data_IF_024262146611
#
_entry.id   IF_024262146611
#
_cell.length_a   1.000
_cell.length_b   1.000
_cell.length_c   1.000
_cell.angle_alpha   90.00
_cell.angle_beta   90.00
_cell.angle_gamma   90.00
#
_symmetry.space_group_name_H-M   'P 1'
#
loop_
_entity.id
_entity.type
_entity.pdbx_description
1 polymer ?
#
# COMPACT_ATOMS: atom_id res chain seq x y z
N UNK A 1 -13.41 52.20 3.13
CA UNK A 1 -11.52 52.51 2.33
C UNK A 1 -11.75 50.45 1.30
N UNK A 2 -11.75 51.29 0.09
CA UNK A 2 -11.77 50.07 -1.12
C UNK A 2 -11.96 48.42 -0.81
N UNK A 3 -12.81 48.29 -0.64
CA UNK A 3 -13.33 47.05 -1.50
C UNK A 3 -12.95 46.84 -3.29
N UNK A 4 -12.26 45.75 -3.64
CA UNK A 4 -12.06 45.53 -4.76
C UNK A 4 -12.99 44.29 -5.16
N UNK A 5 -13.80 44.26 -5.75
CA UNK A 5 -14.46 43.23 -6.51
C UNK A 5 -14.10 43.23 -8.08
N UNK A 6 -14.32 42.21 -8.59
CA UNK A 6 -13.42 41.49 -10.11
C UNK A 6 -15.06 40.84 -10.58
N UNK A 7 -15.46 41.39 -11.59
CA UNK A 7 -16.22 40.79 -12.53
C UNK A 7 -15.79 40.23 -13.84
N UNK A 8 -16.58 38.88 -13.97
CA UNK A 8 -16.13 38.46 -15.08
C UNK A 8 -16.83 38.56 -16.88
N UNK A 9 -15.72 38.72 -17.66
CA UNK A 9 -15.79 38.65 -19.25
C UNK A 9 -16.26 37.89 -19.73
N UNK A 10 -17.34 37.53 -20.76
CA UNK A 10 -17.92 36.66 -21.43
C UNK A 10 -17.65 37.13 -23.53
N UNK A 11 -17.34 36.68 -23.97
CA UNK A 11 -17.16 37.17 -25.56
C UNK A 11 -18.19 35.79 -26.46
N UNK A 12 -18.95 36.30 -27.60
CA UNK A 12 -19.79 36.05 -28.04
C UNK A 12 -19.65 35.39 -29.05
N UNK A 13 -20.63 34.34 -29.66
CA UNK A 13 -20.65 33.82 -30.68
C UNK A 13 -21.76 33.86 -31.87
N UNK A 14 -21.53 34.40 -33.31
CA UNK A 14 -22.64 33.76 -34.20
C UNK A 14 -21.94 34.80 -35.55
N UNK A 15 -22.12 34.64 -36.81
CA UNK A 15 -22.14 35.04 -37.76
C UNK A 15 -21.84 33.70 -39.04
N UNK A 16 -22.76 33.26 -39.93
CA UNK A 16 -22.49 32.69 -41.00
C UNK A 16 -23.16 33.64 -42.32
N UNK A 17 -22.64 33.70 -43.31
CA UNK A 17 -23.37 33.48 -44.78
C UNK A 17 -23.42 32.72 -45.71
N UNK A 18 -24.64 31.92 -46.18
CA UNK A 18 -24.75 31.22 -47.58
C UNK A 18 -25.21 32.00 -48.54
N UNK A 19 -24.66 31.16 -50.05
CA UNK A 19 -25.37 32.22 -51.10
C UNK A 19 -25.15 31.22 -52.45
N UNK A 20 -25.70 30.51 -52.83
CA UNK A 20 -25.85 30.37 -54.66
C UNK A 20 -25.34 30.09 -55.55
N UNK A 21 -25.15 28.92 -56.27
CA UNK A 21 -25.30 28.31 -57.81
C UNK A 21 -24.95 29.24 -58.73
N UNK A 22 -23.38 28.77 -59.58
CA UNK A 22 -23.78 29.28 -60.95
C UNK A 22 -22.79 28.17 -61.80
N UNK A 23 -23.69 27.17 -62.71
CA UNK A 23 -23.03 26.21 -63.71
C UNK A 23 -22.11 27.34 -65.04
N UNK A 24 -21.03 26.71 -65.43
CA UNK A 24 -20.80 26.84 -66.80
C UNK A 24 -19.40 26.12 -67.59
N UNK A 25 -19.57 24.93 -68.31
CA UNK A 25 -18.56 23.92 -69.04
C UNK A 25 -17.10 24.52 -69.23
N UNK A 26 -16.53 23.33 -69.29
CA UNK A 26 -15.32 23.32 -69.99
C UNK A 26 -14.88 23.87 -71.37
N UNK A 27 -13.63 24.08 -71.37
CA UNK A 27 -12.46 23.48 -72.24
C UNK A 27 -10.92 24.43 -72.08
N UNK A 28 -9.84 23.09 -72.21
CA UNK A 28 -8.49 23.38 -73.04
C UNK A 28 -7.44 24.18 -71.54
N UNK A 29 -6.91 23.23 -70.76
CA UNK A 29 -5.83 23.74 -70.44
C UNK A 29 -4.49 22.28 -70.23
N UNK A 30 -4.55 21.77 -71.42
CA UNK A 30 -3.82 20.06 -71.26
C UNK A 30 -2.10 20.39 -71.28
N UNK A 31 -1.92 21.85 -71.82
CA UNK A 31 -0.30 21.71 -72.08
C UNK A 31 0.44 22.98 -70.89
N UNK A 32 -0.06 22.96 -69.88
CA UNK A 32 -0.20 23.83 -68.99
C UNK A 32 0.40 22.96 -67.30
N UNK A 33 0.13 21.94 -67.42
CA UNK A 33 0.16 21.03 -66.06
C UNK A 33 1.14 19.98 -66.41
N UNK A 34 1.93 19.55 -67.60
CA UNK A 34 3.04 19.26 -68.32
C UNK A 34 4.51 19.98 -67.64
N UNK A 35 4.38 21.07 -68.35
CA UNK A 35 5.15 22.22 -67.44
C UNK A 35 5.33 22.02 -66.02
N UNK A 36 4.20 22.61 -65.46
CA UNK A 36 4.58 22.08 -64.13
C UNK A 36 4.77 21.54 -63.09
N UNK A 37 4.30 20.08 -63.53
CA UNK A 37 5.15 18.74 -63.06
C UNK A 37 6.03 18.20 -63.81
N UNK A 38 7.03 18.84 -64.92
CA UNK A 38 8.92 18.72 -64.51
C UNK A 38 9.09 19.28 -63.82
N UNK A 39 8.67 21.03 -63.77
CA UNK A 39 9.49 21.92 -62.63
C UNK A 39 8.98 21.39 -61.31
N UNK A 40 8.46 20.44 -60.98
CA UNK A 40 8.03 20.25 -59.70
C UNK A 40 9.05 18.78 -59.20
N UNK A 41 9.22 18.04 -60.39
CA UNK A 41 10.15 16.97 -59.98
C UNK A 41 11.80 17.35 -60.13
N UNK A 42 11.58 18.38 -61.00
CA UNK A 42 13.18 18.86 -61.09
C UNK A 42 13.67 19.50 -59.89
N UNK A 43 12.64 20.39 -59.37
CA UNK A 43 12.62 21.15 -58.12
C UNK A 43 13.18 19.89 -56.98
N UNK A 44 12.30 19.40 -56.99
CA UNK A 44 11.97 17.73 -55.82
C UNK A 44 13.55 17.34 -55.84
N UNK A 45 13.97 16.62 -57.22
CA UNK A 45 15.60 16.22 -57.34
C UNK A 45 16.50 17.10 -56.69
N UNK A 46 16.54 18.03 -57.04
CA UNK A 46 17.40 18.93 -56.71
C UNK A 46 17.21 19.19 -55.21
N UNK A 47 16.43 19.52 -54.62
CA UNK A 47 16.48 19.06 -53.51
C UNK A 47 16.70 18.14 -52.75
N UNK A 48 16.04 17.26 -53.24
CA UNK A 48 16.83 15.40 -52.16
C UNK A 48 18.60 15.40 -52.60
N UNK A 49 18.86 16.26 -53.85
CA UNK A 49 20.37 15.89 -53.87
C UNK A 49 21.01 17.03 -53.05
N UNK A 50 20.41 18.37 -52.45
CA UNK A 50 21.11 18.98 -52.17
C UNK A 50 21.28 18.56 -50.18
N UNK A 51 19.80 17.96 -49.86
CA UNK A 51 19.71 17.14 -48.63
C UNK A 51 20.87 16.12 -48.27
N UNK A 52 20.83 15.45 -49.26
CA UNK A 52 21.49 14.15 -49.22
C UNK A 52 23.16 15.02 -49.43
N UNK A 53 23.73 15.69 -49.79
CA UNK A 53 25.11 16.71 -49.56
C UNK A 53 25.02 17.19 -48.64
N UNK A 54 24.38 17.63 -48.10
CA UNK A 54 24.06 18.76 -46.35
C UNK A 54 24.25 17.13 -45.68
N UNK A 55 23.65 16.00 -45.68
CA UNK A 55 23.82 15.32 -44.90
C UNK A 55 25.12 14.19 -44.71
N UNK A 56 25.97 14.74 -45.70
CA UNK A 56 27.38 14.04 -46.14
C UNK A 56 28.41 14.73 -45.97
N UNK A 57 28.42 16.07 -45.23
CA UNK A 57 28.98 16.88 -45.03
C UNK A 57 29.46 17.36 -43.53
N UNK A 58 28.64 16.91 -42.63
CA UNK A 58 28.99 17.13 -41.06
C UNK A 58 28.84 16.24 -40.44
N UNK A 59 29.26 14.65 -40.42
CA UNK A 59 29.27 14.09 -39.16
C UNK A 59 30.52 13.47 -39.18
N UNK A 60 31.48 14.54 -38.71
CA UNK A 60 32.60 13.63 -38.08
C UNK A 60 32.32 13.10 -36.32
N UNK A 61 32.87 12.70 -35.91
CA UNK A 61 32.79 11.99 -35.06
C UNK A 61 33.63 12.91 -33.82
N UNK A 62 33.30 13.98 -33.04
CA UNK A 62 33.90 13.89 -32.07
C UNK A 62 33.97 12.94 -30.95
N UNK A 63 35.12 12.44 -30.59
CA UNK A 63 35.60 11.46 -29.77
C UNK A 63 35.00 12.24 -28.58
N UNK A 64 34.35 11.21 -27.61
CA UNK A 64 34.23 11.94 -26.68
C UNK A 64 35.29 11.59 -25.43
N UNK A 65 36.15 12.75 -25.33
CA UNK A 65 37.08 12.95 -24.16
C UNK A 65 36.95 11.76 -22.96
N UNK A 66 37.59 10.70 -22.81
CA UNK A 66 37.52 9.86 -22.32
C UNK A 66 38.14 10.01 -20.89
N UNK A 67 37.67 10.92 -20.37
CA UNK A 67 37.59 11.13 -18.84
C UNK A 67 37.62 9.57 -18.18
N UNK A 68 38.66 9.29 -17.56
CA UNK A 68 38.34 7.98 -17.12
C UNK A 68 37.11 8.32 -16.07
N UNK A 69 36.19 8.18 -15.92
CA UNK A 69 35.21 7.56 -15.37
C UNK A 69 35.91 6.03 -15.13
N UNK A 70 36.40 5.55 -13.58
CA UNK A 70 37.01 4.85 -13.36
C UNK A 70 35.63 4.14 -12.81
N UNK A 71 34.67 3.33 -13.56
CA UNK A 71 33.82 2.27 -13.26
C UNK A 71 34.42 1.02 -12.20
N UNK A 72 34.91 1.76 -11.06
CA UNK A 72 34.99 0.79 -10.12
C UNK A 72 34.13 -0.40 -10.38
N UNK A 73 34.63 -1.17 -11.51
CA UNK A 73 33.95 -2.75 -10.78
C UNK A 73 34.11 -3.23 -9.72
N UNK A 74 32.84 -2.82 -8.42
CA UNK A 74 33.16 -3.50 -7.56
C UNK A 74 33.83 -4.60 -7.76
N UNK A 75 34.69 -4.77 -7.44
CA UNK A 75 35.55 -5.73 -7.31
C UNK A 75 34.94 -6.67 -5.99
N UNK A 76 34.23 -8.01 -6.05
CA UNK A 76 33.86 -8.49 -5.10
C UNK A 76 34.55 -8.21 -4.08
N UNK A 77 34.30 -7.38 -3.50
CA UNK A 77 34.44 -7.70 -2.02
C UNK A 77 34.39 -9.01 -0.92
N UNK A 78 35.58 -9.62 -0.77
CA UNK A 78 35.37 -10.76 0.43
C UNK A 78 34.69 -10.11 1.04
N UNK A 79 33.27 -10.94 1.24
CA UNK A 79 33.05 -10.25 2.50
C UNK A 79 34.17 -10.26 3.63
N UNK A 80 33.71 -8.57 4.08
CA UNK A 80 34.34 -8.29 5.59
C UNK A 80 34.25 -9.44 6.57
N UNK A 81 35.24 -10.18 7.64
CA UNK A 81 34.78 -11.14 8.11
C UNK A 81 34.12 -10.93 9.28
N UNK A 82 34.10 -10.01 9.48
CA UNK A 82 33.24 -9.21 10.67
C UNK A 82 31.78 -8.51 10.57
N UNK A 83 31.97 -9.24 9.39
CA UNK A 83 30.06 -8.79 8.79
C UNK A 83 28.97 -10.43 9.18
N UNK A 84 27.60 -9.99 9.37
CA UNK A 84 26.93 -11.38 9.73
C UNK A 84 26.58 -11.97 8.36
N UNK A 85 26.63 -13.20 8.70
CA UNK A 85 25.80 -14.22 7.24
C UNK A 85 24.75 -13.75 6.67
N UNK A 86 24.93 -14.15 5.49
CA UNK A 86 23.92 -13.53 4.75
C UNK A 86 22.61 -14.45 4.43
N UNK A 87 21.20 -13.92 4.44
CA UNK A 87 20.14 -15.49 4.63
C UNK A 87 18.89 -14.69 3.86
N UNK A 88 18.36 -15.84 3.07
CA UNK A 88 16.55 -15.13 2.57
C UNK A 88 16.09 -16.03 3.79
N UNK A 89 16.15 -16.97 5.11
CA UNK A 89 15.51 -17.34 6.05
C UNK A 89 16.10 -16.71 7.11
N UNK A 90 14.68 -15.66 7.42
CA UNK A 90 15.26 -14.71 8.48
C UNK A 90 13.74 -14.86 9.45
N UNK A 91 12.30 -15.42 9.09
CA UNK A 91 11.33 -15.96 9.87
C UNK A 91 12.13 -16.83 10.87
N UNK A 92 12.23 -16.75 11.84
CA UNK A 92 12.82 -17.47 13.15
C UNK A 92 12.33 -17.58 14.06
N UNK A 93 12.83 -18.37 15.21
CA UNK A 93 12.72 -18.25 16.79
C UNK A 93 14.37 -17.08 16.75
N UNK A 94 13.93 -16.06 17.79
CA UNK A 94 15.73 -15.57 17.71
C UNK A 94 16.00 -16.22 19.27
N UNK A 95 16.94 -16.60 19.73
CA UNK A 95 18.01 -17.21 20.08
C UNK A 95 19.21 -15.97 20.96
N UNK A 96 19.55 -16.51 22.56
CA UNK A 96 20.42 -16.06 23.21
C UNK A 96 21.80 -16.76 23.37
N UNK A 97 22.77 -16.60 22.90
CA UNK A 97 23.44 -15.19 22.03
C UNK A 97 22.51 -15.12 20.88
N UNK A 98 22.82 -14.01 20.30
CA UNK A 98 22.36 -13.83 19.65
C UNK A 98 22.75 -14.04 18.02
N UNK A 99 21.96 -14.90 17.11
CA UNK A 99 22.23 -15.04 15.62
C UNK A 99 22.33 -14.46 14.74
N UNK A 100 22.47 -13.25 14.59
CA UNK A 100 22.30 -11.82 13.92
C UNK A 100 22.64 -12.30 12.48
N UNK A 101 21.81 -12.10 11.91
CA UNK A 101 22.41 -12.26 10.35
C UNK A 101 21.91 -10.90 8.91
N UNK A 102 22.40 -10.75 8.25
CA UNK A 102 21.76 -9.91 7.01
C UNK A 102 20.64 -10.27 6.01
N UNK A 103 19.64 -10.13 6.04
CA UNK A 103 18.28 -10.77 5.72
C UNK A 103 18.40 -9.49 4.43
N UNK A 104 18.38 -10.74 3.32
CA UNK A 104 18.41 -10.36 2.16
C UNK A 104 17.00 -10.51 1.83
N UNK A 105 16.18 -9.14 0.87
CA UNK A 105 15.03 -9.61 0.03
C UNK A 105 14.78 -8.50 -1.33
N UNK A 106 14.22 -9.53 -2.21
CA UNK A 106 14.49 -8.88 -3.65
C UNK A 106 12.60 -8.30 -4.10
N UNK A 107 12.81 -7.11 -4.20
CA UNK A 107 11.37 -6.20 -4.08
C UNK A 107 11.39 -5.97 -6.01
N UNK A 108 10.60 -6.23 -6.43
CA UNK A 108 9.72 -6.43 -8.57
C UNK A 108 8.80 -5.30 -8.17
N UNK A 109 8.82 -3.96 -8.02
CA UNK A 109 8.17 -3.15 -8.33
C UNK A 109 7.28 -2.93 -9.18
N UNK A 110 6.14 -3.24 -9.22
CA UNK A 110 5.00 -3.21 -10.89
C UNK A 110 3.70 -2.21 -10.54
N UNK A 111 3.55 -2.46 -12.13
CA UNK A 111 1.81 -2.14 -11.81
C UNK A 111 1.05 -3.47 -11.89
N UNK A 112 0.01 -3.50 -11.50
CA UNK A 112 -0.86 -4.55 -11.33
C UNK A 112 -2.41 -4.19 -11.20
N UNK A 113 -3.16 -5.11 -11.56
CA UNK A 113 -4.12 -5.14 -11.92
C UNK A 113 -5.33 -6.19 -10.60
N UNK A 114 -6.08 -5.63 -9.81
CA UNK A 114 -7.30 -6.75 -9.09
C UNK A 114 -7.91 -7.85 -9.86
N UNK A 115 -8.22 -8.92 -9.77
CA UNK A 115 -9.21 -9.60 -10.28
C UNK A 115 -8.77 -9.85 -11.76
N UNK A 116 -7.22 -10.16 -12.42
CA UNK A 116 -6.53 -10.63 -13.08
C UNK A 116 -6.93 -12.04 -13.59
N UNK A 117 -6.30 -12.40 -14.96
CA UNK A 117 -6.49 -13.70 -15.47
C UNK A 117 -5.44 -14.49 -14.15
N UNK A 118 -4.54 -14.75 -13.39
CA UNK A 118 -4.43 -15.71 -12.30
C UNK A 118 -5.12 -15.86 -11.36
N UNK A 119 -6.40 -14.65 -11.14
CA UNK A 119 -7.42 -15.12 -10.42
C UNK A 119 -8.64 -16.26 -10.43
N UNK A 120 -8.59 -16.93 -12.14
CA UNK A 120 -9.41 -18.11 -12.69
C UNK A 120 -10.82 -17.41 -11.89
N UNK A 121 -11.56 -18.34 -11.91
CA UNK A 121 -13.53 -17.98 -11.57
C UNK A 121 -13.59 -17.44 -10.50
N UNK A 122 -12.74 -17.06 -9.52
CA UNK A 122 -12.78 -16.10 -8.03
C UNK A 122 -14.07 -14.80 -8.92
N UNK A 123 -14.90 -14.95 -7.64
CA UNK A 123 -15.25 -15.74 -6.38
C UNK A 123 -16.07 -17.17 -6.42
N UNK A 124 -16.82 -17.65 -7.80
CA UNK A 124 -17.16 -18.73 -8.28
C UNK A 124 -16.75 -19.43 -7.54
N UNK A 125 -15.27 -19.44 -7.93
CA UNK A 125 -14.43 -20.75 -6.97
C UNK A 125 -13.66 -20.09 -6.39
N UNK A 126 -13.90 -20.53 -5.13
CA UNK A 126 -13.26 -19.76 -3.97
C UNK A 126 -11.29 -20.18 -3.77
N UNK A 127 -11.40 -21.58 -4.28
CA UNK A 127 -9.94 -21.99 -4.69
C UNK A 127 -8.65 -20.88 -5.60
N UNK A 128 -9.51 -20.73 -6.07
CA UNK A 128 -8.98 -19.94 -7.31
C UNK A 128 -8.45 -18.10 -6.63
N UNK A 129 -9.27 -18.42 -5.68
CA UNK A 129 -8.88 -16.51 -5.02
C UNK A 129 -7.98 -16.56 -3.89
N UNK A 130 -7.00 -17.97 -3.63
CA UNK A 130 -5.89 -18.04 -3.24
C UNK A 130 -4.44 -18.39 -4.28
N UNK A 131 -4.93 -18.51 -5.38
CA UNK A 131 -4.14 -18.84 -6.32
C UNK A 131 -2.72 -17.90 -6.33
N UNK A 132 -1.50 -18.23 -6.91
CA UNK A 132 -0.38 -17.09 -6.70
C UNK A 132 -0.57 -15.91 -7.49
N UNK A 133 -0.31 -14.61 -7.25
CA UNK A 133 -0.54 -13.70 -8.19
C UNK A 133 -2.14 -13.19 -7.82
N UNK A 134 -2.72 -13.78 -7.83
CA UNK A 134 -4.33 -13.36 -7.34
C UNK A 134 -4.84 -12.31 -6.65
N UNK A 135 -4.93 -11.69 -7.21
CA UNK A 135 -5.28 -10.02 -5.54
C UNK A 135 -7.00 -9.96 -5.75
N UNK A 136 -7.58 -10.89 -5.01
CA UNK A 136 -8.83 -10.19 -5.47
C UNK A 136 -9.40 -9.13 -4.38
N UNK A 137 -8.88 -8.24 -3.61
CA UNK A 137 -9.09 -7.70 -2.62
C UNK A 137 -10.49 -7.84 -2.10
N UNK A 138 -11.36 -6.18 -2.76
CA UNK A 138 -12.92 -6.66 -2.01
C UNK A 138 -13.95 -7.11 -3.23
N UNK A 139 -13.40 -7.35 -4.45
CA UNK A 139 -13.97 -7.72 -5.84
C UNK A 139 -14.19 -7.03 -6.72
N UNK A 140 -13.92 -5.33 -6.40
CA UNK A 140 -13.47 -4.25 -7.35
C UNK A 140 -12.46 -4.61 -7.78
N UNK A 141 -12.29 -4.28 -9.56
CA UNK A 141 -11.41 -4.31 -10.36
C UNK A 141 -11.16 -2.67 -10.76
N UNK A 142 -9.52 -2.63 -10.07
CA UNK A 142 -8.96 -1.23 -10.26
C UNK A 142 -7.34 -1.84 -10.44
N UNK A 143 -7.22 -0.50 -10.68
CA UNK A 143 -5.33 -0.73 -10.86
C UNK A 143 -4.83 -0.55 -9.66
N UNK A 144 -3.54 -1.41 -9.44
CA UNK A 144 -2.58 -1.43 -8.25
C UNK A 144 -1.18 -0.90 -8.42
N UNK A 145 -0.35 -0.34 -7.03
CA UNK A 145 1.11 -0.65 -7.53
C UNK A 145 1.66 -1.81 -6.26
N UNK A 146 2.18 -2.98 -7.00
CA UNK A 146 2.52 -3.79 -6.08
C UNK A 146 4.30 -4.20 -5.69
N UNK A 147 4.27 -4.25 -4.53
CA UNK A 147 5.75 -5.58 -4.70
C UNK A 147 5.32 -7.04 -4.66
N UNK A 148 6.00 -7.49 -5.61
CA UNK A 148 6.21 -8.86 -5.79
C UNK A 148 4.35 -9.68 -6.30
N UNK A 149 3.59 -8.74 -6.90
CA UNK A 149 2.38 -8.95 -7.14
C UNK A 149 1.44 -9.04 -5.67
N UNK A 150 1.88 -8.79 -4.51
CA UNK A 150 1.44 -8.81 -3.22
C UNK A 150 0.53 -7.49 -2.97
N UNK A 151 -0.77 -8.17 -2.55
CA UNK A 151 -1.42 -7.10 -1.84
C UNK A 151 -1.81 -8.01 -0.20
N UNK A 152 -1.55 -6.99 1.17
CA UNK A 152 -0.63 -6.52 1.34
C UNK A 152 0.86 -6.79 0.66
N UNK A 153 1.68 -6.28 0.45
CA UNK A 153 2.96 -6.27 0.65
C UNK A 153 3.32 -7.61 0.88
N UNK A 154 5.26 -8.02 0.79
CA UNK A 154 6.01 -9.08 1.47
C UNK A 154 6.33 -8.56 2.57
N UNK A 155 5.77 -9.63 3.64
CA UNK A 155 6.48 -9.46 5.32
C UNK A 155 7.79 -9.36 5.34
N UNK A 156 8.37 -8.51 6.20
CA UNK A 156 9.77 -8.91 6.66
C UNK A 156 9.64 -9.25 7.85
N UNK A 157 10.05 -10.66 8.21
CA UNK A 157 10.38 -10.59 9.71
C UNK A 157 11.88 -11.33 10.20
N UNK A 158 12.69 -10.90 10.49
CA UNK A 158 13.43 -10.81 11.25
C UNK A 158 13.79 -10.83 12.62
N UNK A 159 15.11 -11.17 13.30
CA UNK A 159 15.34 -10.65 14.59
C UNK A 159 15.58 -9.37 14.74
N UNK A 160 15.45 -9.00 16.18
CA UNK A 160 16.61 -7.74 17.18
C UNK A 160 17.98 -8.28 16.46
N UNK A 161 18.61 -7.00 16.00
CA UNK A 161 20.19 -6.91 15.91
C UNK A 161 20.40 -7.49 14.18
N UNK A 162 19.48 -7.76 13.63
CA UNK A 162 19.80 -8.65 11.85
C UNK A 162 19.68 -7.28 11.24
N UNK A 163 20.69 -7.46 10.41
CA UNK A 163 20.29 -6.21 9.17
C UNK A 163 19.80 -6.56 7.80
N UNK A 164 18.93 -5.52 8.16
CA UNK A 164 17.37 -5.97 6.94
C UNK A 164 18.44 -5.53 5.13
N UNK A 165 18.16 -5.91 4.32
CA UNK A 165 18.69 -5.62 2.84
C UNK A 165 17.61 -5.61 2.02
N UNK A 166 17.07 -4.98 1.75
CA UNK A 166 16.25 -4.67 0.57
C UNK A 166 16.79 -4.21 -1.00
N UNK A 167 16.71 -5.16 -1.96
CA UNK A 167 16.91 -5.00 -3.13
C UNK A 167 15.64 -4.70 -3.85
N UNK A 168 15.27 -3.00 -3.97
CA UNK A 168 14.22 -2.86 -4.72
C UNK A 168 14.58 -2.49 -6.26
N UNK A 169 13.87 -2.98 -7.36
CA UNK A 169 13.74 -3.13 -8.65
C UNK A 169 13.10 -2.35 -9.11
N UNK A 170 12.73 -1.11 -9.36
CA UNK A 170 11.70 0.06 -10.01
C UNK A 170 11.38 -0.45 -11.64
N UNK A 171 10.10 -1.40 -11.71
CA UNK A 171 9.58 -1.50 -13.08
C UNK A 171 7.94 -0.56 -13.45
N UNK A 172 8.13 0.66 -12.39
CA UNK A 172 7.10 1.48 -13.20
C UNK A 172 7.12 2.35 -13.93
N UNK A 173 7.01 2.65 -15.32
CA UNK A 173 7.20 3.42 -16.72
C UNK A 173 6.28 3.92 -17.21
N UNK A 174 6.27 5.16 -15.25
CA UNK A 174 5.58 6.25 -15.28
C UNK A 174 6.04 7.57 -15.22
N UNK A 175 7.71 7.57 -15.32
CA UNK A 175 8.59 8.88 -14.74
C UNK A 175 9.05 8.96 -13.47
N UNK A 176 7.98 8.68 -12.45
CA UNK A 176 7.38 9.44 -11.14
C UNK A 176 8.51 8.96 -10.26
N UNK A 177 9.02 7.93 -10.28
CA UNK A 177 9.86 7.06 -9.93
C UNK A 177 9.52 6.33 -8.15
N UNK A 178 10.51 5.94 -7.66
CA UNK A 178 9.58 5.01 -5.88
C UNK A 178 10.40 5.28 -4.82
N UNK A 179 9.73 5.58 -3.94
CA UNK A 179 10.60 5.15 -2.86
C UNK A 179 10.05 4.86 -1.32
N UNK A 180 10.94 4.52 -0.67
CA UNK A 180 9.78 2.92 0.35
C UNK A 180 10.92 3.62 1.60
N UNK A 181 9.64 3.99 2.91
CA UNK A 181 10.16 4.23 4.31
C UNK A 181 9.68 3.31 5.03
N UNK A 182 10.50 2.93 5.79
CA UNK A 182 10.54 1.61 7.21
C UNK A 182 9.74 2.29 8.49
N UNK A 183 8.21 2.39 8.18
CA UNK A 183 7.48 3.08 9.33
C UNK A 183 7.98 2.97 10.90
N UNK A 184 8.38 3.45 11.68
CA UNK A 184 8.90 3.43 13.13
C UNK A 184 10.19 2.72 13.05
N UNK A 185 11.24 2.83 12.43
CA UNK A 185 12.62 2.37 12.06
C UNK A 185 13.50 3.40 12.72
N UNK A 186 14.17 3.73 13.34
CA UNK A 186 14.70 5.11 13.79
C UNK A 186 15.75 5.60 12.92
N UNK A 187 16.22 4.23 11.82
CA UNK A 187 17.38 4.65 11.03
C UNK A 187 18.69 5.18 11.66
N UNK A 188 18.81 4.93 12.82
CA UNK A 188 20.26 5.20 13.56
C UNK A 188 21.61 5.24 12.76
N UNK A 189 22.32 5.93 11.98
CA UNK A 189 23.64 5.74 11.36
C UNK A 189 23.43 5.61 9.69
N UNK A 190 22.05 5.55 9.78
CA UNK A 190 21.43 5.17 7.75
C UNK A 190 20.62 6.21 7.77
N UNK A 191 20.32 7.35 8.43
CA UNK A 191 19.67 8.18 7.45
C UNK A 191 19.13 8.45 6.02
N UNK A 192 19.98 7.93 5.22
CA UNK A 192 19.57 7.97 3.86
C UNK A 192 18.95 6.61 3.71
N UNK A 193 18.84 5.88 4.52
CA UNK A 193 17.98 4.03 4.05
C UNK A 193 16.42 4.69 4.37
N UNK A 194 16.17 5.70 4.85
CA UNK A 194 14.88 6.16 5.55
C UNK A 194 13.61 6.45 5.01
N UNK A 195 14.16 6.70 3.35
CA UNK A 195 12.91 6.27 2.44
C UNK A 195 12.06 7.79 1.97
N UNK A 196 12.16 8.59 2.63
CA UNK A 196 11.07 9.86 2.29
C UNK A 196 12.10 10.93 1.21
N UNK A 197 10.52 10.72 0.02
CA UNK A 197 10.98 11.25 -1.30
C UNK A 197 11.51 12.67 -1.12
N UNK A 198 12.90 13.24 -1.61
CA UNK A 198 13.38 14.34 -1.74
C UNK A 198 13.50 14.79 -0.21
N UNK A 199 13.66 14.18 0.98
CA UNK A 199 14.25 14.20 1.72
C UNK A 199 15.59 13.81 2.48
N UNK A 200 15.31 12.23 2.29
CA UNK A 200 16.40 11.46 2.40
C UNK A 200 17.31 10.81 1.33
N UNK A 201 16.50 10.90 0.22
CA UNK A 201 16.49 10.43 -0.96
C UNK A 201 15.82 10.95 -2.42
N UNK A 202 16.38 10.93 -3.64
CA UNK A 202 15.72 11.35 -4.60
C UNK A 202 15.10 9.62 -4.99
N UNK A 203 13.92 9.79 -5.75
CA UNK A 203 13.00 9.08 -6.27
C UNK A 203 13.86 7.86 -7.02
N UNK A 204 13.67 6.47 -6.99
CA UNK A 204 14.53 5.43 -7.20
C UNK A 204 13.84 5.46 -8.91
N UNK A 205 14.34 5.69 -10.51
CA UNK A 205 13.25 5.88 -11.18
C UNK A 205 13.38 4.27 -12.38
N UNK A 206 12.59 4.64 -13.11
CA UNK A 206 12.44 3.63 -14.06
C UNK A 206 13.57 2.76 -14.47
N UNK A 207 13.17 1.39 -14.47
CA UNK A 207 14.61 0.92 -14.86
C UNK A 207 15.82 0.56 -13.58
N UNK A 208 16.05 1.12 -12.80
CA UNK A 208 16.70 1.20 -12.05
C UNK A 208 16.63 0.47 -10.89
N UNK A 209 17.61 0.51 -10.10
CA UNK A 209 17.44 -0.20 -9.10
C UNK A 209 18.20 0.12 -7.78
N UNK A 210 17.61 0.11 -5.92
CA UNK A 210 18.07 0.32 -4.87
C UNK A 210 18.17 -0.29 -3.78
N UNK A 211 19.24 -0.24 -3.24
CA UNK A 211 19.35 -1.16 -2.08
C UNK A 211 19.43 -0.52 -1.09
N UNK A 212 18.16 -0.60 0.03
CA UNK A 212 17.72 -0.18 1.05
C UNK A 212 18.54 -1.39 2.73
N UNK A 213 19.77 -0.93 3.33
CA UNK A 213 20.34 -1.50 3.81
C UNK A 213 20.81 -0.88 5.61
N UNK A 214 19.79 -1.31 6.74
CA UNK A 214 19.80 -0.77 7.94
C UNK A 214 20.13 -1.55 8.87
N UNK A 215 19.93 -1.36 10.27
CA UNK A 215 19.41 -2.59 11.44
C UNK A 215 18.06 -2.41 12.09
N UNK A 216 17.95 -3.56 12.39
CA UNK A 216 16.65 -3.53 12.79
C UNK A 216 17.16 -3.74 14.05
N UNK A 217 17.16 -2.59 15.11
CA UNK A 217 17.76 -2.01 16.19
C UNK A 217 16.70 -2.38 17.21
N UNK A 218 15.55 -2.25 17.43
CA UNK A 218 14.52 -2.64 18.03
C UNK A 218 13.10 -3.34 17.83
N UNK A 219 13.25 -4.65 18.53
CA UNK A 219 11.95 -5.65 18.48
C UNK A 219 10.58 -4.54 18.97
N UNK A 220 9.60 -5.35 17.99
CA UNK A 220 8.32 -4.50 17.56
C UNK A 220 7.34 -5.10 16.28
N UNK A 221 6.78 -4.58 16.38
CA UNK A 221 5.60 -4.27 14.71
C UNK A 221 5.36 -2.89 14.38
N UNK A 222 6.08 -3.47 12.84
CA UNK A 222 6.24 -2.23 12.03
C UNK A 222 5.57 -1.94 10.55
N UNK A 223 5.76 -1.69 10.07
CA UNK A 223 5.66 -1.67 8.46
C UNK A 223 6.07 -0.75 7.73
N UNK A 224 6.45 -1.25 6.55
CA UNK A 224 7.20 -0.11 5.20
C UNK A 224 5.56 0.67 4.52
N UNK A 225 5.86 1.38 4.04
CA UNK A 225 4.64 2.06 2.92
C UNK A 225 5.86 2.32 1.37
N UNK A 226 5.02 2.33 0.53
CA UNK A 226 5.72 3.93 -0.18
C UNK A 226 5.67 5.19 0.44
N UNK A 227 6.67 5.82 0.29
CA UNK A 227 7.13 7.54 0.74
C UNK A 227 7.24 8.77 -0.63
N UNK A 228 6.05 7.91 -1.53
CA UNK A 228 5.91 8.75 -2.45
C UNK A 228 4.54 8.81 -3.50
N UNK A 229 4.33 10.61 -3.61
CA UNK A 229 2.78 10.04 -3.85
C UNK A 229 1.55 9.94 -3.22
N UNK A 230 0.94 8.81 -3.65
CA UNK A 230 -0.28 8.10 -3.36
C UNK A 230 -0.07 6.36 -3.38
N UNK A 231 0.92 6.30 -3.60
CA UNK A 231 1.50 5.02 -3.89
C UNK A 231 0.97 3.61 -2.55
N UNK A 232 1.48 4.14 -1.76
CA UNK A 232 0.66 3.68 -0.69
C UNK A 232 -0.80 3.53 -0.27
N UNK A 233 -1.80 4.04 -0.39
CA UNK A 233 -3.07 3.62 -0.86
C UNK A 233 -3.27 3.27 -1.59
N UNK A 234 -2.58 2.66 -3.33
CA UNK A 234 -2.77 2.31 -4.11
C UNK A 234 -2.41 0.47 -4.08
N UNK A 235 -1.79 0.40 -2.91
CA UNK A 235 -1.02 -0.87 -2.82
C UNK A 235 0.36 -1.28 -2.21
N UNK A 236 1.31 -0.11 -1.93
CA UNK A 236 2.49 -0.45 -1.82
C UNK A 236 2.65 -0.23 0.16
N UNK A 237 1.71 -1.28 0.60
CA UNK A 237 2.25 -1.63 2.07
C UNK A 237 2.49 -2.91 2.16
N UNK A 238 3.41 -3.37 3.38
CA UNK A 238 3.53 -4.45 4.08
C UNK A 238 4.27 -4.99 5.65
N UNK A 239 4.11 -5.51 6.12
CA UNK A 239 4.35 -5.38 7.25
C UNK A 239 5.85 -5.83 7.78
N UNK A 240 6.31 -5.32 8.94
CA UNK A 240 7.65 -5.65 9.32
C UNK A 240 7.36 -6.24 11.20
N UNK A 241 7.92 -7.42 10.98
CA UNK A 241 8.01 -7.92 12.30
C UNK A 241 9.65 -8.13 12.77
N UNK A 242 9.94 -7.13 13.75
CA UNK A 242 11.45 -7.85 14.52
C UNK A 242 11.42 -8.20 16.03
N UNK A 243 11.69 -10.01 15.81
CA UNK A 243 11.35 -10.34 17.66
C UNK A 243 12.40 -10.25 18.16
N UNK A 244 12.71 -10.66 19.04
CA UNK A 244 13.51 -10.93 20.25
C UNK A 244 13.35 -12.37 21.00
N UNK A 245 14.57 -12.35 21.39
CA UNK A 245 14.95 -13.66 22.08
C UNK A 245 14.10 -13.64 23.74
N UNK A 246 14.44 -12.78 23.97
CA UNK A 246 13.68 -12.50 25.66
C UNK A 246 12.73 -11.20 25.74
N UNK A 247 11.61 -11.28 25.20
CA UNK A 247 10.42 -10.67 24.83
C UNK A 247 9.92 -10.23 26.41
N UNK A 248 9.75 -9.56 27.32
CA UNK A 248 9.16 -9.01 28.56
C UNK A 248 7.92 -9.45 28.84
N UNK A 249 6.86 -9.75 27.32
CA UNK A 249 5.76 -10.17 27.71
C UNK A 249 5.44 -11.60 26.94
N UNK A 250 6.34 -12.55 26.94
CA UNK A 250 6.63 -13.79 26.51
C UNK A 250 5.75 -14.91 27.15
N UNK A 251 5.68 -14.74 28.12
CA UNK A 251 4.58 -15.13 29.42
C UNK A 251 2.99 -15.18 29.24
N UNK A 252 2.93 -14.11 28.15
CA UNK A 252 1.88 -13.58 28.09
C UNK A 252 1.19 -14.70 26.85
N UNK A 253 1.89 -14.94 26.07
CA UNK A 253 1.11 -15.68 24.63
C UNK A 253 1.88 -16.93 24.88
N UNK A 254 1.12 -18.14 23.94
CA UNK A 254 1.83 -18.85 23.92
C UNK A 254 2.16 -19.27 22.20
N UNK A 255 1.83 -18.52 21.65
CA UNK A 255 2.02 -18.35 20.19
C UNK A 255 2.13 -17.03 19.68
N UNK A 256 3.23 -16.52 19.06
CA UNK A 256 3.80 -15.24 18.47
C UNK A 256 3.71 -15.40 16.50
N UNK A 257 2.90 -15.72 15.54
CA UNK A 257 2.86 -16.00 14.50
C UNK A 257 2.98 -15.53 13.41
N UNK A 258 3.64 -15.76 12.34
CA UNK A 258 3.82 -14.95 11.35
C UNK A 258 2.75 -14.42 10.42
N UNK A 259 1.11 -15.45 11.06
CA UNK A 259 0.15 -15.23 9.77
C UNK A 259 -0.74 -14.74 10.94
N UNK A 260 -0.71 -14.39 11.85
CA UNK A 260 -1.08 -13.43 13.28
C UNK A 260 -1.19 -11.97 12.65
N UNK A 261 -0.80 -11.56 11.77
CA UNK A 261 -0.56 -10.01 11.78
C UNK A 261 -2.12 -9.59 11.17
N UNK A 262 -2.20 -8.25 11.63
CA UNK A 262 -3.07 -7.08 11.33
C UNK A 262 -3.03 -6.35 10.24
N UNK A 263 -2.94 -6.11 8.53
CA UNK A 263 -2.75 -4.71 8.51
C UNK A 263 -3.99 -4.47 8.04
N UNK A 264 -4.97 -3.56 9.02
CA UNK A 264 -6.40 -2.47 8.05
C UNK A 264 -5.32 -1.53 7.15
N UNK A 265 -6.47 -1.06 5.89
CA UNK A 265 -6.62 -0.27 5.76
C UNK A 265 -7.75 0.33 5.34
N UNK A 266 -7.99 1.59 4.94
CA UNK A 266 -9.01 2.48 3.82
C UNK A 266 -8.81 2.27 3.21
N UNK A 267 -9.71 2.21 1.86
CA UNK A 267 -9.62 1.47 0.65
C UNK A 267 -10.64 2.40 -0.36
N UNK A 268 -10.25 3.00 -1.13
CA UNK A 268 -10.72 3.68 -2.97
C UNK A 268 -11.61 2.61 -3.60
N UNK A 269 -12.68 2.84 -4.23
CA UNK A 269 -12.74 2.33 -5.75
C UNK A 269 -11.82 2.63 -6.46
N UNK A 270 -10.98 3.71 -6.69
CA UNK A 270 -10.25 4.38 -7.59
C UNK A 270 -8.82 5.04 -7.33
N UNK A 271 -7.57 4.52 -7.81
CA UNK A 271 -6.59 5.41 -7.84
C UNK A 271 -7.06 6.70 -6.55
N UNK A 272 -5.92 6.45 -5.43
CA UNK A 272 -5.82 7.91 -5.16
C UNK A 272 -5.67 9.03 -5.74
N UNK A 273 -4.78 8.83 -6.76
CA UNK A 273 -4.46 10.03 -7.47
C UNK A 273 -5.71 10.66 -8.03
N UNK A 274 -6.88 9.78 -8.53
CA UNK A 274 -7.63 10.11 -9.26
C UNK A 274 -8.46 10.56 -7.88
N UNK A 275 -9.02 9.85 -6.93
CA UNK A 275 -9.80 10.68 -6.09
C UNK A 275 -9.84 11.90 -5.49
N UNK A 276 -8.34 12.01 -5.14
CA UNK A 276 -7.30 13.46 -4.87
C UNK A 276 -7.73 14.38 -5.99
N UNK A 277 -8.07 14.20 -6.88
CA UNK A 277 -8.22 15.70 -8.40
C UNK A 277 -9.93 15.78 -8.39
N UNK A 278 -10.25 14.15 -8.04
CA UNK A 278 -11.46 14.29 -7.91
C UNK A 278 -12.27 15.40 -6.72
N UNK A 279 -11.97 15.12 -5.44
CA UNK A 279 -11.83 16.05 -4.61
C UNK A 279 -12.01 17.38 -4.54
N UNK A 280 -10.69 17.85 -4.96
CA UNK A 280 -10.14 19.24 -5.52
C UNK A 280 -11.02 19.71 -6.40
N UNK A 281 -11.22 19.35 -7.66
CA UNK A 281 -12.28 20.29 -8.55
C UNK A 281 -13.65 19.69 -9.19
N UNK A 282 -14.51 18.49 -7.80
CA UNK A 282 -15.32 18.03 -8.05
C UNK A 282 -16.52 17.77 -7.21
N UNK A 283 -17.35 17.36 -6.49
CA UNK A 283 -18.17 17.45 -5.56
C UNK A 283 -17.67 16.52 -4.62
N UNK A 284 -16.27 15.94 -5.45
CA UNK A 284 -15.67 14.79 -4.59
C UNK A 284 -15.26 14.97 -2.83
N UNK A 285 -15.22 13.67 -2.09
CA UNK A 285 -14.65 13.42 -1.06
C UNK A 285 -13.76 12.91 -0.95
N UNK A 286 -12.40 13.53 0.29
CA UNK A 286 -11.65 12.68 0.68
C UNK A 286 -11.75 11.62 1.46
N UNK A 287 -13.11 10.60 1.02
CA UNK A 287 -13.33 9.41 1.84
C UNK A 287 -12.98 8.63 1.41
N UNK A 288 -12.90 7.38 2.37
CA UNK A 288 -12.48 5.95 1.80
C UNK A 288 -14.15 5.27 1.59
N UNK A 289 -13.99 4.23 0.32
CA UNK A 289 -15.24 4.02 0.11
C UNK A 289 -15.33 2.34 0.90
N UNK A 290 -13.91 1.67 1.23
CA UNK A 290 -14.27 0.26 2.14
C UNK A 290 -13.19 0.33 2.62
N UNK A 291 -13.25 -0.79 3.62
CA UNK A 291 -11.66 -1.00 5.06
C UNK A 291 -11.12 -2.43 4.34
N UNK A 292 -10.09 -2.72 4.19
CA UNK A 292 -9.68 -4.25 3.84
C UNK A 292 -9.27 -4.30 5.29
N UNK A 293 -9.06 -5.90 5.48
CA UNK A 293 -7.85 -6.53 6.47
C UNK A 293 -7.14 -7.36 5.66
N UNK A 294 -5.99 -7.20 5.89
CA UNK A 294 -4.78 -7.95 5.08
C UNK A 294 -5.14 -8.18 3.37
N UNK A 295 -5.39 -6.58 3.01
CA UNK A 295 -5.69 -6.71 1.61
C UNK A 295 -7.43 -7.38 0.96
N UNK A 296 -7.81 -8.14 2.12
CA UNK A 296 -9.36 -8.52 1.94
C UNK A 296 -10.27 -7.99 2.43
N UNK A 297 -11.59 -8.11 1.52
CA UNK A 297 -12.88 -7.47 2.47
C UNK A 297 -13.72 -7.82 1.37
N UNK A 298 -15.25 -7.19 1.59
CA UNK A 298 -16.53 -7.40 1.12
C UNK A 298 -17.11 -6.69 0.33
N UNK A 299 -16.68 -6.18 -0.75
CA UNK A 299 -17.20 -5.27 -1.94
C UNK A 299 -18.58 -5.44 -2.50
N UNK A 300 -18.71 -5.31 -3.56
CA UNK A 300 -20.49 -5.18 -4.16
C UNK A 300 -20.07 -7.48 -4.50
N UNK A 301 -21.36 -8.02 -4.48
CA UNK A 301 -21.41 -9.41 -4.90
C UNK A 301 -21.48 -9.36 -6.47
N UNK A 302 -20.87 -10.56 -6.78
CA UNK A 302 -20.98 -11.11 -8.24
C UNK A 302 -22.22 -11.95 -8.09
N UNK A 303 -22.91 -11.06 -9.36
CA UNK A 303 -24.23 -12.25 -9.83
C UNK A 303 -23.66 -12.84 -10.72
N UNK A 304 -24.26 -14.73 -10.85
CA UNK A 304 -23.95 -15.68 -11.43
C UNK A 304 -25.06 -15.76 -12.69
N UNK A 305 -24.44 -15.36 -13.98
CA UNK A 305 -25.08 -15.23 -15.39
C UNK A 305 -26.31 -16.78 -15.25
N UNK A 306 -25.72 -17.63 -15.00
CA UNK A 306 -26.42 -19.01 -15.00
C UNK A 306 -27.49 -18.71 -13.64
N UNK A 307 -27.62 -18.58 -12.59
CA UNK A 307 -28.36 -18.31 -11.72
C UNK A 307 -27.92 -17.08 -11.29
N UNK A 308 -28.61 -15.90 -11.19
CA UNK A 308 -28.64 -14.54 -11.16
C UNK A 308 -29.53 -14.25 -9.51
N UNK A 309 -29.91 -15.36 -8.85
CA UNK A 309 -30.42 -15.11 -7.43
C UNK A 309 -28.90 -15.70 -6.51
N UNK A 310 -28.18 -16.42 -6.92
CA UNK A 310 -26.56 -16.40 -6.63
C UNK A 310 -25.51 -16.01 -6.58
N UNK A 311 -25.71 -15.35 -5.78
CA UNK A 311 -24.13 -13.62 -4.99
C UNK A 311 -22.99 -14.55 -4.96
N UNK A 312 -22.22 -14.30 -5.38
CA UNK A 312 -20.55 -14.42 -4.59
C UNK A 312 -20.05 -13.17 -4.44
N UNK A 313 -19.17 -14.01 -3.10
CA UNK A 313 -18.47 -12.77 -2.74
C UNK A 313 -16.86 -13.12 -2.52
N UNK A 314 -15.95 -12.41 -2.55
CA UNK A 314 -14.26 -12.34 -2.32
C UNK A 314 -14.10 -13.23 -0.91
N UNK A 315 -12.95 -13.90 -0.83
CA UNK A 315 -13.45 -14.35 0.30
C UNK A 315 -12.70 -13.15 1.76
N UNK A 316 -12.70 -13.26 2.28
CA UNK A 316 -12.38 -12.25 3.65
C UNK A 316 -11.21 -13.01 4.53
N UNK A 317 -10.24 -12.34 5.36
CA UNK A 317 -9.37 -12.72 5.83
C UNK A 317 -9.72 -14.14 7.04
N UNK A 318 -9.22 -14.32 7.21
CA UNK A 318 -9.07 -15.68 8.20
C UNK A 318 -7.90 -15.89 9.33
N UNK A 319 -7.80 -15.68 10.53
CA UNK A 319 -7.77 -15.80 11.52
C UNK A 319 -8.03 -17.56 11.81
N UNK A 320 -6.84 -18.79 12.06
CA UNK A 320 -6.92 -19.40 12.48
C UNK A 320 -6.11 -19.95 13.97
N UNK A 321 -7.45 -20.18 15.10
CA UNK A 321 -6.71 -20.58 16.46
C UNK A 321 -7.01 -21.62 16.96
N UNK A 322 -6.42 -22.59 18.09
CA UNK A 322 -6.71 -23.40 18.53
C UNK A 322 -7.27 -22.92 20.42
N UNK A 323 -8.34 -23.91 20.69
CA UNK A 323 -8.79 -23.47 21.86
C UNK A 323 -7.47 -24.06 23.16
N UNK A 324 -7.88 -22.66 24.01
CA UNK A 324 -6.69 -23.18 25.11
C UNK A 324 -5.30 -21.97 24.77
N UNK A 325 -5.32 -21.95 24.05
CA UNK A 325 -3.72 -20.87 23.58
C UNK A 325 -4.25 -19.45 23.40
N UNK A 326 -3.08 -19.01 24.02
CA UNK A 326 -3.28 -17.27 23.81
C UNK A 326 -2.13 -17.00 22.62
N UNK A 327 -2.42 -16.32 21.60
CA UNK A 327 -2.17 -15.59 20.74
C UNK A 327 -1.73 -14.15 20.65
N UNK A 328 -0.36 -13.72 20.41
CA UNK A 328 0.19 -12.14 19.94
C UNK A 328 -0.20 -11.71 18.80
N UNK A 329 -1.72 -10.98 18.57
CA UNK A 329 -1.72 -10.14 17.45
C UNK A 329 -0.92 -9.04 17.04
N UNK A 330 -0.25 -8.83 16.03
CA UNK A 330 0.04 -7.64 15.68
C UNK A 330 -0.77 -7.16 14.36
N UNK A 331 -1.23 -5.79 15.07
CA UNK A 331 -2.03 -4.36 14.18
C UNK A 331 -1.04 -3.79 13.58
N UNK A 332 -1.43 -3.33 12.44
CA UNK A 332 -1.13 -2.42 12.23
C UNK A 332 -2.12 -1.34 11.31
N UNK A 333 -2.16 -0.16 11.21
CA UNK A 333 -3.32 1.01 10.94
C UNK A 333 -2.04 1.35 9.78
N UNK A 334 -2.68 0.80 8.05
CA UNK A 334 -2.08 1.69 6.89
C UNK A 334 -3.13 2.52 6.39
N UNK A 335 -4.02 2.75 7.24
CA UNK A 335 -4.78 4.12 6.86
C UNK A 335 -4.56 5.12 6.30
N UNK A 336 -4.70 5.82 5.18
CA UNK A 336 -4.35 6.92 4.35
C UNK A 336 -4.93 8.12 4.48
N UNK A 337 -6.62 7.96 4.22
CA UNK A 337 -7.50 9.30 4.07
C UNK A 337 -7.80 9.66 5.60
N UNK A 338 -7.30 9.42 6.81
CA UNK A 338 -7.44 10.12 7.64
C UNK A 338 -8.59 9.30 8.46
N UNK A 339 -9.22 7.95 8.60
CA UNK A 339 -10.30 7.02 9.04
C UNK A 339 -9.63 6.38 9.99
N UNK A 340 -10.16 7.00 11.41
CA UNK A 340 -9.77 5.94 12.40
C UNK A 340 -10.39 4.50 12.19
N UNK A 341 -9.75 3.62 12.54
CA UNK A 341 -10.48 2.37 12.89
C UNK A 341 -10.33 1.54 14.24
N UNK A 342 -12.19 0.67 14.48
CA UNK A 342 -11.97 0.33 15.85
C UNK A 342 -11.87 -1.04 15.53
N UNK A 343 -11.40 -1.60 16.26
CA UNK A 343 -11.08 -3.06 16.44
C UNK A 343 -11.57 -3.87 17.21
N UNK A 344 -12.39 -5.33 16.89
CA UNK A 344 -12.78 -5.73 18.07
C UNK A 344 -13.14 -7.21 17.95
N UNK A 345 -13.13 -8.42 18.77
CA UNK A 345 -13.63 -9.94 18.58
C UNK A 345 -14.55 -10.34 19.11
N UNK A 346 -15.60 -10.33 18.35
CA UNK A 346 -16.68 -11.15 19.43
C UNK A 346 -16.50 -12.24 20.07
N UNK A 347 -17.29 -12.24 21.75
CA UNK A 347 -17.22 -12.98 22.50
C UNK A 347 -15.11 -12.86 23.31
N UNK A 348 -14.55 -12.38 22.73
CA UNK A 348 -13.26 -12.18 23.38
C UNK A 348 -12.53 -11.22 23.95
N UNK A 349 -12.34 -11.15 25.38
CA UNK A 349 -11.54 -10.21 25.76
C UNK A 349 -10.54 -10.04 25.65
N UNK A 350 -9.91 -8.86 24.92
CA UNK A 350 -8.62 -8.70 24.61
C UNK A 350 -7.40 -7.78 25.55
N UNK A 351 -5.93 -8.15 25.61
CA UNK A 351 -5.31 -7.21 25.97
C UNK A 351 -4.07 -6.86 25.18
N UNK A 352 -3.72 -5.43 25.33
CA UNK A 352 -2.87 -4.79 24.34
C UNK A 352 -1.27 -4.76 25.51
N UNK A 353 -0.44 -5.03 24.80
CA UNK A 353 0.72 -5.11 25.79
C UNK A 353 1.88 -4.49 24.47
N UNK A 354 1.49 -3.88 23.79
CA UNK A 354 3.17 -3.18 22.77
C UNK A 354 2.12 -2.01 21.78
N UNK A 355 2.40 -0.54 22.14
CA UNK A 355 2.18 0.36 21.35
C UNK A 355 3.15 0.77 20.55
N UNK A 356 3.33 1.24 18.89
CA UNK A 356 4.11 1.02 18.02
C UNK A 356 5.80 0.85 18.32
N UNK A 357 5.49 -0.18 18.28
CA UNK A 357 7.14 -1.22 18.68
C UNK A 357 7.53 -1.28 20.20
N UNK A 358 7.14 -0.32 21.08
CA UNK A 358 7.48 -0.15 22.39
C UNK A 358 6.56 -0.81 23.34
N UNK A 359 7.28 -2.06 24.62
CA UNK A 359 6.69 -2.70 25.56
C UNK A 359 5.43 -2.11 26.02
N UNK A 360 4.23 -2.00 26.31
CA UNK A 360 3.67 -1.55 27.47
C UNK A 360 3.42 -2.44 28.71
N UNK A 361 2.72 -1.57 29.97
CA UNK A 361 1.95 -2.76 31.10
C UNK A 361 0.86 -3.10 30.26
N UNK A 362 0.20 -4.90 30.71
CA UNK A 362 -0.88 -5.65 29.94
C UNK A 362 -2.23 -4.28 30.48
N UNK A 363 -2.66 -3.99 29.47
CA UNK A 363 -4.17 -3.34 29.17
C UNK A 363 -5.14 -3.89 28.71
N UNK A 364 -6.20 -4.63 29.73
CA UNK A 364 -7.08 -5.02 29.06
C UNK A 364 -8.25 -4.56 27.99
N UNK A 365 -8.60 -4.75 26.99
CA UNK A 365 -10.10 -3.90 26.48
C UNK A 365 -10.28 -5.22 25.65
N UNK A 366 -11.84 -4.32 25.53
CA UNK A 366 -12.94 -5.33 24.68
C UNK A 366 -12.99 -4.41 23.22
N UNK A 367 -12.45 -3.54 22.74
CA UNK A 367 -12.02 -2.55 21.64
C UNK A 367 -11.44 -1.56 21.28
N UNK A 368 -10.54 -1.12 20.69
CA UNK A 368 -9.42 -0.64 20.08
C UNK A 368 -9.32 -0.09 19.19
N UNK A 369 -9.05 2.09 19.62
CA UNK A 369 -9.35 2.17 18.54
C UNK A 369 -7.74 2.85 18.03
N UNK A 370 -7.45 2.64 16.57
CA UNK A 370 -6.33 3.18 16.29
C UNK A 370 -5.91 3.74 14.98
N UNK A 371 -4.99 4.95 14.89
CA UNK A 371 -5.16 5.95 13.95
C UNK A 371 -4.12 5.44 12.77
N UNK A 372 -4.22 6.35 11.49
CA UNK A 372 -3.05 5.84 10.47
C UNK A 372 -1.76 6.05 10.84
N UNK A 373 -0.89 4.54 10.77
CA UNK A 373 0.45 4.46 10.88
C UNK A 373 0.17 4.07 12.65
N UNK A 374 -0.23 4.16 13.39
CA UNK A 374 -0.04 3.36 14.67
C UNK A 374 0.14 1.85 14.75
N UNK A 375 0.31 1.37 15.71
CA UNK A 375 0.63 -0.35 15.96
C UNK A 375 0.36 -0.79 17.34
N UNK A 376 -0.67 -1.96 17.05
CA UNK A 376 -1.08 -2.48 18.78
C UNK A 376 -0.70 -3.94 18.71
N UNK A 377 -0.05 -4.42 19.26
CA UNK A 377 -0.06 -5.99 19.44
C UNK A 377 -1.09 -6.48 20.65
N UNK A 378 -1.72 -7.22 21.17
CA UNK A 378 -2.61 -7.65 21.67
C UNK A 378 -2.75 -8.68 22.10
N UNK A 379 -3.19 -9.50 22.96
CA UNK A 379 -3.03 -10.93 23.63
C UNK A 379 -4.96 -11.12 22.80
N UNK A 380 -4.85 -12.46 22.37
CA UNK A 380 -6.32 -13.03 21.99
C UNK A 380 -6.29 -13.81 23.06
N UNK A 381 -6.91 -14.21 24.07
CA UNK A 381 -7.26 -15.50 24.44
C UNK A 381 -8.25 -16.63 23.81
N UNK A 382 -7.69 -17.82 23.09
CA UNK A 382 -9.20 -18.53 22.41
C UNK A 382 -9.26 -19.54 23.62
N UNK A 383 -10.14 -19.09 24.36
CA UNK A 383 -11.33 -19.70 25.19
C UNK A 383 -12.73 -20.01 25.01
N UNK A 384 -13.08 -19.50 24.13
CA UNK A 384 -14.67 -19.67 23.76
C UNK A 384 -14.47 -20.76 22.95
N UNK A 385 -16.30 -21.41 23.03
CA UNK A 385 -16.03 -22.45 22.12
C UNK A 385 -15.86 -22.86 20.62
N UNK A 386 -15.35 -24.03 19.88
CA UNK A 386 -15.19 -23.91 19.09
C UNK A 386 -15.72 -23.83 18.08
N UNK A 387 -16.17 -22.77 17.14
CA UNK A 387 -16.78 -21.98 16.09
C UNK A 387 -16.14 -20.83 15.97
N UNK A 388 -17.12 -20.45 14.96
CA UNK A 388 -16.58 -19.03 14.23
C UNK A 388 -16.69 -17.88 14.38
N UNK A 389 -16.22 -16.70 14.96
CA UNK A 389 -16.38 -15.40 15.86
C UNK A 389 -15.67 -14.25 14.54
N UNK A 390 -16.58 -13.07 14.40
CA UNK A 390 -15.92 -12.08 13.76
C UNK A 390 -15.08 -11.46 14.62
N UNK A 391 -13.89 -11.21 13.62
CA UNK A 391 -12.73 -9.74 13.81
C UNK A 391 -13.92 -8.42 13.00
N UNK A 392 -14.08 -7.66 13.89
CA UNK A 392 -14.52 -6.91 12.96
C UNK A 392 -13.92 -5.02 13.48
N UNK A 393 -13.71 -4.36 12.08
CA UNK A 393 -12.85 -3.50 12.00
C UNK A 393 -14.16 -2.31 11.68
N UNK A 394 -14.24 -1.17 12.33
CA UNK A 394 -15.38 -0.02 12.37
C UNK A 394 -14.67 1.07 11.96
N UNK A 395 -14.18 1.87 10.96
CA UNK A 395 -14.26 3.16 10.72
C UNK A 395 -15.26 4.02 11.29
N UNK A 396 -14.37 4.84 12.25
CA UNK A 396 -15.15 5.88 13.37
C UNK A 396 -15.20 7.60 13.01
N UNK A 397 -15.94 8.38 12.97
CA UNK A 397 -16.12 9.69 13.29
C UNK A 397 -16.16 10.12 11.56
N UNK A 398 -16.24 11.32 11.56
CA UNK A 398 -16.61 11.86 9.73
C UNK A 398 -16.05 11.50 8.64
N UNK A 399 -14.67 11.72 8.65
CA UNK A 399 -14.28 10.86 7.47
C UNK A 399 -14.17 9.57 7.62
N UNK A 400 -14.84 8.69 8.26
CA UNK A 400 -15.67 7.12 7.95
C UNK A 400 -16.88 6.98 7.77
N UNK A 401 -17.73 7.90 8.27
CA UNK A 401 -19.21 8.10 8.39
C UNK A 401 -19.85 8.10 6.54
N UNK A 402 -20.65 7.41 6.24
CA UNK A 402 -21.43 7.57 5.18
C UNK A 402 -22.63 8.23 5.20
N UNK A 403 -23.34 9.57 5.53
CA UNK A 403 -24.50 10.07 5.67
C UNK A 403 -25.47 9.56 6.65
N UNK A 404 -26.25 9.78 7.05
CA UNK A 404 -27.24 9.77 7.95
C UNK A 404 -28.09 8.26 7.88
N UNK A 405 -28.07 7.70 7.07
CA UNK A 405 -28.70 6.58 6.25
C UNK A 405 -27.62 5.27 5.91
N UNK A 406 -26.39 5.43 6.02
CA UNK A 406 -25.41 4.27 5.96
C UNK A 406 -24.92 4.28 7.26
N UNK A 407 -24.59 3.15 7.97
CA UNK A 407 -23.90 3.30 8.93
C UNK A 407 -22.34 3.39 8.36
N UNK A 408 -21.43 3.63 9.15
CA UNK A 408 -19.77 4.07 9.72
C UNK A 408 -19.46 2.43 8.38
N UNK A 409 -18.25 2.73 8.23
CA UNK A 409 -17.46 1.81 7.05
C UNK A 409 -17.20 0.81 8.35
N UNK A 410 -17.22 -0.71 7.54
CA UNK A 410 -17.17 -1.78 7.93
C UNK A 410 -16.35 -2.75 7.58
N UNK A 411 -15.75 -3.54 8.04
CA UNK A 411 -15.04 -4.53 7.31
C UNK A 411 -14.86 -6.00 8.67
N UNK A 412 -15.06 -6.79 7.90
CA UNK A 412 -15.09 -8.09 8.79
C UNK A 412 -14.05 -9.43 8.40
N UNK A 413 -13.11 -9.80 9.57
CA UNK A 413 -12.50 -10.95 9.69
C UNK A 413 -12.83 -11.99 10.14
N UNK A 414 -12.38 -13.31 9.61
CA UNK A 414 -12.80 -14.71 10.20
C UNK A 414 -11.98 -14.95 11.86
N UNK A 415 -12.15 -14.73 13.15
CA UNK A 415 -11.44 -15.85 13.79
C UNK A 415 -11.98 -17.20 13.51
N UNK A 416 -11.35 -18.63 13.24
CA UNK A 416 -12.15 -19.66 12.88
C UNK A 416 -11.17 -20.72 14.17
N UNK A 417 -11.79 -21.15 14.86
CA UNK A 417 -11.35 -22.28 16.13
C UNK A 417 -10.96 -23.25 15.13
N UNK A 418 -9.89 -24.37 15.32
CA UNK A 418 -9.50 -25.75 14.55
C UNK A 418 -10.56 -26.59 14.97
N UNK A 419 -11.12 -27.27 14.09
CA UNK A 419 -12.55 -27.84 14.29
C UNK A 419 -13.53 -27.65 13.61
N UNK A 420 -14.12 -25.73 13.66
CA UNK A 420 -14.90 -24.94 13.26
C UNK A 420 -15.23 -25.51 12.10
N UNK A 421 -16.25 -25.14 11.58
CA UNK A 421 -16.97 -25.54 10.04
C UNK A 421 -16.21 -24.38 8.80
N UNK A 422 -15.83 -24.69 7.54
CA UNK A 422 -15.16 -23.47 7.10
C UNK A 422 -16.60 -22.91 6.13
N UNK A 423 -17.20 -21.97 7.34
CA UNK A 423 -18.17 -20.68 7.14
C UNK A 423 -18.05 -19.89 7.51
N UNK A 424 -19.22 -18.80 7.60
CA UNK A 424 -18.74 -17.20 7.99
C UNK A 424 -19.50 -17.52 9.16
N UNK A 425 -19.13 -16.61 10.56
CA UNK A 425 -19.84 -16.39 12.07
C UNK A 425 -21.27 -16.08 11.50
N UNK A 426 -22.31 -16.97 12.35
CA UNK A 426 -23.94 -16.84 12.30
C UNK A 426 -23.96 -15.26 12.87
N UNK A 427 -23.55 -14.88 13.82
CA UNK A 427 -23.89 -13.82 14.17
C UNK A 427 -24.16 -12.36 12.94
N UNK A 428 -24.54 -11.49 13.37
CA UNK A 428 -25.11 -10.25 12.28
C UNK A 428 -24.15 -9.74 11.99
N UNK A 429 -23.67 -8.87 10.89
CA UNK A 429 -22.55 -8.20 10.71
C UNK A 429 -22.64 -6.81 11.07
N UNK A 430 -24.40 -6.61 11.34
CA UNK A 430 -24.72 -5.50 11.63
C UNK A 430 -25.00 -5.24 13.10
N UNK A 431 -24.68 -6.24 14.58
CA UNK A 431 -24.35 -5.89 15.58
C UNK A 431 -23.57 -4.68 16.25
N UNK A 432 -23.97 -3.94 16.55
CA UNK A 432 -23.64 -2.82 16.98
C UNK A 432 -22.82 -3.73 18.65
N UNK A 433 -21.86 -3.89 18.84
CA UNK A 433 -20.98 -4.29 20.16
C UNK A 433 -20.85 -3.01 21.07
N UNK A 434 -21.58 -2.02 20.83
CA UNK A 434 -21.93 -1.12 22.12
C UNK A 434 -21.96 -1.34 23.37
N UNK A 435 -21.28 -1.91 23.80
CA UNK A 435 -21.12 -1.80 25.58
C UNK A 435 -19.68 -2.85 26.34
N UNK A 436 -18.39 -1.71 26.29
CA UNK A 436 -17.20 -2.21 26.64
C UNK A 436 -16.04 -1.19 27.28
N UNK A 437 -14.89 -1.64 27.61
CA UNK A 437 -13.91 -0.98 27.75
C UNK A 437 -13.12 -0.66 26.21
N UNK A 438 -12.86 0.53 25.75
CA UNK A 438 -12.33 1.48 24.96
C UNK A 438 -10.84 1.33 25.22
N UNK A 439 -10.23 1.09 24.28
CA UNK A 439 -9.04 1.38 24.59
C UNK A 439 -8.38 2.61 22.99
N UNK A 440 -7.61 3.69 23.88
CA UNK A 440 -7.24 4.62 22.63
C UNK A 440 -8.21 5.28 22.42
N UNK A 441 -8.90 5.58 22.89
CA UNK A 441 -10.15 6.49 22.48
C UNK A 441 -10.49 7.89 21.55
N UNK A 442 -10.56 8.39 20.94
CA UNK A 442 -10.77 9.83 20.14
C UNK A 442 -10.83 10.97 20.88
N UNK A 443 -11.90 11.15 21.75
CA UNK A 443 -11.73 12.14 22.68
C UNK A 443 -12.28 11.54 24.36
N UNK A 444 -12.46 12.64 24.92
CA UNK A 444 -12.94 12.70 26.27
C UNK A 444 -14.53 12.17 26.81
N UNK A 445 -14.53 10.54 26.48
CA UNK A 445 -15.38 10.49 27.07
C UNK A 445 -15.74 10.91 28.69
N UNK A 446 -16.38 11.15 29.26
CA UNK A 446 -16.54 10.98 30.62
C UNK A 446 -17.11 10.13 31.95
N UNK A 447 -16.37 9.01 31.15
CA UNK A 447 -16.38 7.45 31.81
C UNK A 447 -15.42 6.82 31.77
N UNK A 448 -15.71 5.85 33.08
CA UNK A 448 -14.80 4.93 33.72
C UNK A 448 -14.34 3.96 32.51
N UNK A 449 -14.96 3.83 31.59
CA UNK A 449 -15.09 2.93 30.26
C UNK A 449 -13.52 3.01 29.03
N UNK A 450 -12.97 3.80 29.67
CA UNK A 450 -12.15 4.49 28.84
C UNK A 450 -10.97 4.30 29.05
N UNK A 451 -9.32 3.83 27.98
CA UNK A 451 -8.59 3.74 28.58
C UNK A 451 -7.85 4.80 27.54
N UNK A 452 -6.94 6.17 27.99
CA UNK A 452 -5.84 7.00 26.81
C UNK A 452 -4.55 6.57 27.18
N UNK A 453 -3.76 6.46 26.30
CA UNK A 453 -2.57 6.14 26.38
C UNK A 453 -1.80 7.67 25.81
N UNK A 454 -1.85 8.30 27.28
CA UNK A 454 -0.73 9.45 27.08
C UNK A 454 -0.02 9.52 27.94
N UNK A 455 0.13 8.46 28.76
CA UNK A 455 0.95 8.52 30.04
C UNK A 455 2.42 7.44 29.33
N UNK A 456 2.94 8.17 28.74
CA UNK A 456 4.78 7.18 28.17
C UNK A 456 5.37 7.43 29.25
N UNK A 457 5.34 6.15 30.42
CA UNK A 457 6.43 5.69 31.65
C UNK A 457 8.04 5.64 30.66
N UNK A 458 8.11 5.74 29.53
CA UNK A 458 9.45 5.33 29.07
C UNK A 458 9.92 7.18 28.45
N UNK A 459 9.72 8.40 28.71
CA UNK A 459 10.44 9.62 28.82
C UNK A 459 10.90 9.75 30.13
N UNK A 460 11.50 8.74 30.89
CA UNK A 460 12.21 8.94 31.74
C UNK A 460 13.63 8.57 31.14
N UNK A 461 14.21 9.96 30.55
CA UNK A 461 15.63 11.09 30.45
C UNK A 461 16.31 9.73 30.64
N UNK A 462 16.71 8.68 30.07
CA UNK A 462 17.73 7.75 30.20
C UNK A 462 18.55 7.66 28.71
N UNK A 463 18.98 8.63 27.83
CA UNK A 463 20.11 8.32 26.87
C UNK A 463 20.40 9.71 26.01
N UNK A 464 20.75 10.52 27.03
CA UNK A 464 21.71 11.42 26.93
C UNK A 464 22.83 11.45 26.90
N UNK A 465 23.66 10.20 26.31
CA UNK A 465 25.34 9.98 26.55
C UNK A 465 25.79 11.30 25.57
N UNK A 466 26.22 11.99 26.15
CA UNK A 466 27.11 12.97 25.88
C UNK A 466 28.41 12.71 24.88
#
# INVERSE_FOLDING_TARGET
MQETKFQPVAVDTDDEPTISNRQIVCCSKRKVAVAALISFLLLSVIILATMLSICQSKWEPTEPTKSPLTYTTIEDQTPNPDSPPVSTNCDRICSTPEDIRTCVFTWNVSYYYSLTWPCGNCPFDIADCYREECIPLNGLKRPLVTVNRQVPGPKIVVCKNDIIQVTVNNYLDDMTGITFHWHGIDQLGTPAMDGPSMITQCPIPFGLSFVYKFKADHAGTYFWHSHIGSNRADGLAGPIIVREASDPHEDYYDFDLTNHTLMIQDWMNITQNANYVKYLYSAGKNEPDFILINGRGKGPGFRNLKNPFKIAYTPREVLTVEKGNRYRIRLMSNAFTGCPMKVSVDNHSLAAISMDGFPINMVPFDSLITNAGERFDFILNANQTVDNYWLRVEGIGKNCERTYIRPSLQEFAILRYLGAPDTAPEAFENSIIDAGVVFNPTERQKYDKSIRIVNLTSLNKQHIHT
#
